data_IF_330492125824
#
_entry.id   IF_330492125824
#
_cell.length_a   1.000
_cell.length_b   1.000
_cell.length_c   1.000
_cell.angle_alpha   90.00
_cell.angle_beta   90.00
_cell.angle_gamma   90.00
#
_symmetry.space_group_name_H-M   'P 1'
#
loop_
_entity.id
_entity.type
_entity.pdbx_description
1 polymer ?
#
# COMPACT_ATOMS: atom_id res chain seq x y z
N UNK A 1 -1.05 -9.04 20.14
CA UNK A 1 -2.57 -9.60 20.25
C UNK A 1 -3.50 -9.02 19.81
N UNK A 2 -4.49 -10.07 19.04
CA UNK A 2 -5.75 -9.35 18.14
C UNK A 2 -6.86 -9.36 19.58
N UNK A 3 -6.84 -8.51 20.99
CA UNK A 3 -7.67 -8.39 21.68
C UNK A 3 -8.88 -7.97 21.11
N UNK A 4 -10.28 -8.83 21.76
CA UNK A 4 -11.87 -7.90 21.49
C UNK A 4 -12.11 -7.63 23.22
N UNK A 5 -12.07 -6.40 23.44
CA UNK A 5 -12.17 -6.06 23.89
C UNK A 5 -13.71 -4.79 24.40
N UNK A 6 -14.52 -5.03 25.49
CA UNK A 6 -15.33 -3.80 25.34
C UNK A 6 -14.54 -2.41 26.01
N UNK A 7 -14.48 -1.27 25.65
CA UNK A 7 -13.52 0.01 25.86
C UNK A 7 -14.76 1.33 26.21
N UNK A 8 -14.01 1.81 26.91
CA UNK A 8 -14.84 3.16 27.19
C UNK A 8 -14.44 4.22 26.09
N UNK A 9 -14.99 5.21 26.12
CA UNK A 9 -15.16 5.98 25.23
C UNK A 9 -13.87 6.92 25.65
N UNK A 10 -12.95 6.99 26.37
CA UNK A 10 -12.26 7.36 27.02
C UNK A 10 -10.92 6.57 26.06
N UNK A 11 -10.73 5.38 26.48
CA UNK A 11 -10.13 4.22 25.97
C UNK A 11 -10.30 4.42 24.62
N UNK A 12 -11.34 4.51 23.63
CA UNK A 12 -11.53 4.40 22.24
C UNK A 12 -10.71 6.10 21.56
N UNK A 13 -11.01 7.18 22.21
CA UNK A 13 -10.77 8.30 21.86
C UNK A 13 -9.02 8.22 22.53
N UNK A 14 -8.55 7.93 23.21
CA UNK A 14 -6.42 7.57 23.60
C UNK A 14 -6.29 6.17 22.40
N UNK A 15 -6.92 5.94 21.35
CA UNK A 15 -6.41 4.75 20.97
C UNK A 15 -6.52 5.95 19.55
N UNK A 16 -7.73 6.39 19.36
CA UNK A 16 -8.03 7.25 17.92
C UNK A 16 -6.32 8.47 18.32
N UNK A 17 -6.12 9.54 18.98
CA UNK A 17 -5.21 10.10 19.33
C UNK A 17 -3.69 8.99 19.07
N UNK A 18 -3.21 8.05 19.11
CA UNK A 18 -2.30 7.50 18.47
C UNK A 18 -1.93 7.34 17.11
N UNK A 19 -3.81 7.44 16.58
CA UNK A 19 -2.99 7.21 14.88
C UNK A 19 -2.47 7.93 13.85
N UNK A 20 -2.02 7.38 13.09
CA UNK A 20 -1.81 8.62 11.89
C UNK A 20 -2.92 9.39 11.36
N UNK A 21 -2.56 10.42 10.22
CA UNK A 21 -3.75 10.77 9.47
C UNK A 21 -4.46 9.12 8.61
N UNK A 22 -5.40 9.42 8.23
CA UNK A 22 -6.39 8.22 7.70
C UNK A 22 -6.98 9.25 6.33
N UNK A 23 -6.60 8.52 4.93
CA UNK A 23 -6.89 8.85 3.59
C UNK A 23 -8.44 9.13 3.50
N UNK A 24 -9.12 8.33 4.12
CA UNK A 24 -10.76 8.58 4.55
C UNK A 24 -11.36 9.34 5.20
N UNK A 25 -10.33 10.26 5.78
CA UNK A 25 -11.21 11.03 6.65
C UNK A 25 -11.17 12.51 5.89
N UNK A 26 -11.85 13.33 5.49
CA UNK A 26 -11.71 14.85 4.86
C UNK A 26 -11.19 15.61 5.81
N UNK A 27 -10.30 16.32 5.54
CA UNK A 27 -9.32 17.59 5.83
C UNK A 27 -7.81 16.86 5.50
N UNK A 28 -7.60 15.43 6.29
CA UNK A 28 -6.28 14.45 6.31
C UNK A 28 -5.23 14.81 4.77
N UNK A 29 -4.38 15.49 4.49
CA UNK A 29 -4.10 15.99 3.99
C UNK A 29 -2.37 14.71 3.67
N UNK A 30 -1.98 13.82 4.56
CA UNK A 30 -1.29 13.70 4.99
C UNK A 30 0.50 14.09 5.10
N UNK A 31 0.01 15.10 5.34
CA UNK A 31 1.27 16.19 5.50
C UNK A 31 1.68 15.85 7.10
N UNK A 32 1.16 15.32 8.12
CA UNK A 32 1.82 14.18 9.49
C UNK A 32 2.32 13.26 9.02
N UNK A 33 1.66 12.28 7.73
CA UNK A 33 2.78 11.21 7.60
C UNK A 33 3.56 11.33 7.13
N UNK A 34 3.98 12.36 5.97
CA UNK A 34 5.11 13.07 5.41
C UNK A 34 6.20 13.41 6.13
N UNK A 35 6.09 14.22 6.64
CA UNK A 35 6.80 14.68 8.03
C UNK A 35 7.84 13.48 8.74
N UNK A 36 7.33 12.76 8.72
CA UNK A 36 7.76 11.37 9.49
C UNK A 36 8.36 10.35 8.15
N UNK A 37 8.13 10.20 7.59
CA UNK A 37 8.49 9.31 6.27
C UNK A 37 9.87 10.21 5.77
N UNK A 38 9.68 11.40 5.48
CA UNK A 38 10.79 11.66 4.84
C UNK A 38 11.83 11.97 5.60
N UNK A 39 11.45 11.85 7.00
CA UNK A 39 13.11 11.83 8.07
C UNK A 39 13.42 10.21 8.32
N UNK A 40 12.86 9.10 8.09
CA UNK A 40 12.96 7.88 8.66
C UNK A 40 13.98 7.24 7.82
N UNK A 41 14.73 6.06 8.17
CA UNK A 41 15.60 5.32 7.06
C UNK A 41 14.77 3.89 7.17
N UNK A 42 13.64 3.67 7.95
CA UNK A 42 12.75 2.38 7.81
C UNK A 42 12.48 2.80 6.14
N UNK A 43 12.37 1.45 5.62
CA UNK A 43 11.24 1.15 4.67
C UNK A 43 9.85 2.00 4.40
N UNK A 44 9.64 2.39 3.16
CA UNK A 44 8.50 2.85 2.68
C UNK A 44 7.30 1.78 3.14
N UNK A 45 7.77 0.86 2.81
CA UNK A 45 6.65 -0.59 3.32
C UNK A 45 6.43 -0.59 4.21
N UNK A 46 7.60 -0.79 5.73
CA UNK A 46 7.07 -0.59 6.75
C UNK A 46 6.57 0.68 7.24
N UNK A 47 6.95 1.55 7.06
CA UNK A 47 6.02 2.71 7.18
C UNK A 47 4.71 3.13 6.69
N UNK A 48 4.31 2.36 5.74
CA UNK A 48 3.18 2.57 5.20
C UNK A 48 1.92 1.28 6.20
N UNK A 49 2.76 -0.03 6.77
CA UNK A 49 2.01 -0.18 7.80
C UNK A 49 1.67 0.02 8.88
N UNK A 50 2.63 0.72 9.48
CA UNK A 50 2.36 1.50 10.57
C UNK A 50 1.13 2.50 10.96
N UNK A 51 0.35 1.97 11.67
CA UNK A 51 -0.94 3.02 12.07
C UNK A 51 -0.67 4.04 13.19
N UNK A 52 0.31 4.60 13.35
CA UNK A 52 0.88 5.91 14.10
C UNK A 52 1.20 6.62 12.69
N UNK A 53 1.51 6.10 11.52
CA UNK A 53 1.98 6.88 10.33
C UNK A 53 0.84 7.51 9.33
N UNK A 54 0.13 6.32 9.27
CA UNK A 54 -0.61 6.45 8.61
C UNK A 54 -1.88 5.41 8.94
N UNK A 55 -3.12 5.43 8.89
CA UNK A 55 -4.26 4.87 9.68
C UNK A 55 -4.77 3.78 8.38
N UNK A 56 -5.14 2.96 8.51
CA UNK A 56 -6.13 2.24 7.82
C UNK A 56 -5.57 1.63 6.95
N UNK A 57 -4.42 1.95 6.06
CA UNK A 57 -3.38 1.35 5.19
C UNK A 57 -2.96 0.03 5.75
N UNK A 58 -3.20 -0.75 5.06
CA UNK A 58 -3.19 -2.36 5.41
C UNK A 58 -1.89 -3.17 4.26
N UNK A 59 -2.10 -4.47 4.49
CA UNK A 59 -0.67 -5.44 3.67
C UNK A 59 -1.67 -5.18 2.12
N UNK A 60 -2.43 -4.87 1.62
CA UNK A 60 -2.90 -5.30 0.57
C UNK A 60 -2.77 -3.57 0.16
N UNK A 61 -3.33 -2.66 0.13
CA UNK A 61 -2.78 -0.88 -0.32
C UNK A 61 -1.51 -0.95 -0.06
N UNK A 62 -0.79 -1.46 1.15
CA UNK A 62 1.01 -0.85 0.74
C UNK A 62 1.58 -1.31 -0.14
N UNK A 63 0.83 -2.86 0.06
CA UNK A 63 2.43 -3.85 -1.73
C UNK A 63 1.57 -2.89 -3.04
N UNK A 64 0.07 -2.77 -3.28
CA UNK A 64 -0.42 -2.43 -4.58
C UNK A 64 -0.12 -0.72 -5.08
N UNK A 65 0.07 0.10 -3.73
CA UNK A 65 -0.19 1.78 -3.94
C UNK A 65 1.17 1.90 -4.21
N UNK A 66 2.50 1.33 -3.49
CA UNK A 66 4.01 1.33 -4.17
C UNK A 66 4.27 0.55 -5.37
N UNK A 67 3.26 -0.79 -5.80
CA UNK A 67 3.60 -1.07 -7.51
C UNK A 67 3.04 -0.14 -8.15
N UNK A 68 1.71 0.84 -7.85
CA UNK A 68 1.00 1.42 -9.20
C UNK A 68 1.79 2.87 -9.13
N UNK A 69 2.68 2.91 -8.59
CA UNK A 69 4.19 4.29 -8.59
C UNK A 69 5.02 3.83 -8.53
N UNK A 70 5.53 2.44 -8.65
CA UNK A 70 6.74 2.17 -9.49
C UNK A 70 8.27 2.03 -8.30
N UNK A 71 7.27 2.24 -6.90
CA UNK A 71 7.99 2.69 -5.58
C UNK A 71 8.89 1.60 -5.44
N UNK A 72 10.44 1.16 -5.13
CA UNK A 72 10.72 0.13 -4.32
C UNK A 72 10.19 0.11 -3.14
N UNK A 73 9.91 -0.99 -2.87
CA UNK A 73 9.00 -0.93 -0.90
C UNK A 73 10.07 -0.94 0.21
N UNK A 74 11.53 -1.22 -0.06
CA UNK A 74 12.74 -1.42 0.57
C UNK A 74 13.27 -0.28 0.30
N UNK A 75 12.82 1.14 -0.32
CA UNK A 75 13.46 2.42 -0.46
C UNK A 75 13.05 3.24 1.06
N UNK A 76 14.41 3.65 1.59
CA UNK A 76 14.34 4.32 3.12
C UNK A 76 12.65 5.66 2.56
N UNK A 77 12.78 5.44 3.64
CA UNK A 77 10.73 6.82 3.47
C UNK A 77 11.76 8.27 3.39
N UNK A 78 12.81 8.60 4.04
CA UNK A 78 13.79 9.99 3.77
C UNK A 78 14.39 10.23 1.85
N UNK A 79 14.42 9.00 1.49
CA UNK A 79 14.56 8.53 0.12
C UNK A 79 13.34 8.97 -0.90
N UNK A 80 12.34 8.97 -0.38
CA UNK A 80 11.00 9.09 -0.88
C UNK A 80 10.83 10.64 -1.73
N UNK A 81 10.61 11.53 -2.25
CA UNK A 81 10.45 12.36 -2.93
C UNK A 81 8.52 13.14 -2.50
N UNK A 82 9.08 14.12 -2.20
CA UNK A 82 7.43 14.44 -1.85
C UNK A 82 6.86 14.56 -2.90
N UNK A 83 6.63 14.31 -4.54
CA UNK A 83 6.12 14.57 -5.35
C UNK A 83 5.44 13.14 -5.43
N UNK A 84 6.46 11.97 -4.93
CA UNK A 84 5.90 10.73 -4.92
C UNK A 84 5.14 10.61 -3.74
N UNK A 85 5.24 10.68 -2.67
CA UNK A 85 4.12 10.75 -1.46
C UNK A 85 2.77 11.39 -1.49
N UNK A 86 2.72 12.34 -2.03
CA UNK A 86 1.63 13.40 -3.12
C UNK A 86 0.86 12.74 -3.61
N UNK A 87 1.31 11.50 -4.52
CA UNK A 87 0.82 10.78 -5.51
C UNK A 87 0.40 9.45 -4.82
N UNK A 88 1.16 8.92 -4.05
CA UNK A 88 0.51 7.99 -3.01
C UNK A 88 -0.52 7.92 -2.27
N UNK A 89 -0.80 9.44 -1.63
CA UNK A 89 -1.61 9.57 -0.53
C UNK A 89 -2.83 9.79 -1.61
N UNK A 90 -2.82 10.74 -2.70
CA UNK A 90 -3.99 10.96 -3.43
C UNK A 90 -4.42 9.78 -3.79
N UNK A 91 -3.28 8.52 -4.54
CA UNK A 91 -3.69 7.52 -4.82
C UNK A 91 -4.52 6.28 -3.91
N UNK A 92 -4.01 6.46 -2.47
CA UNK A 92 -4.53 5.56 -1.46
C UNK A 92 -6.04 6.60 -1.09
N UNK A 93 -6.17 7.29 -1.37
CA UNK A 93 -7.37 8.12 -0.58
C UNK A 93 -8.77 7.81 -1.61
N UNK A 94 -8.17 7.56 -3.26
CA UNK A 94 -9.28 7.21 -3.59
C UNK A 94 -9.46 5.94 -3.49
N UNK A 95 -8.68 4.89 -3.46
CA UNK A 95 -8.68 3.36 -3.56
C UNK A 95 -9.40 2.90 -2.20
N UNK A 96 -8.97 3.34 -1.35
CA UNK A 96 -9.53 3.14 0.32
C UNK A 96 -11.02 3.56 0.09
N UNK A 97 -11.36 4.88 -0.57
CA UNK A 97 -12.92 4.99 -0.71
C UNK A 97 -13.68 4.00 -1.87
N UNK A 98 -13.55 3.82 -2.54
CA UNK A 98 -13.79 2.77 -3.43
C UNK A 98 -14.13 1.24 -2.98
N UNK A 99 -12.99 0.80 -1.84
CA UNK A 99 -12.71 0.05 -1.22
C UNK A 99 -14.32 -0.47 0.14
N UNK A 100 -13.95 1.09 0.44
CA UNK A 100 -15.05 0.96 1.17
C UNK A 100 -16.43 1.19 0.42
N UNK A 101 -16.44 1.43 -0.26
CA UNK A 101 -18.00 1.80 -1.03
C UNK A 101 -18.74 0.32 -1.82
N UNK A 102 -17.27 -0.32 -2.12
CA UNK A 102 -17.35 -1.77 -2.95
C UNK A 102 -17.48 -2.46 -2.27
N UNK A 103 -17.03 -2.55 -0.90
CA UNK A 103 -16.87 -3.87 0.32
C UNK A 103 -16.22 -4.83 -0.31
N UNK A 104 -15.29 -3.98 -1.69
CA UNK A 104 -14.22 -4.98 -2.06
C UNK A 104 -12.85 -4.11 -2.47
N UNK A 105 -11.51 -4.43 -2.20
CA UNK A 105 -10.51 -4.24 -2.82
C UNK A 105 -9.68 -4.36 -4.61
N UNK A 106 -10.27 -3.47 -4.97
CA UNK A 106 -9.65 -3.15 -6.30
C UNK A 106 -8.75 -1.85 -6.41
N UNK A 107 -7.49 -2.88 -6.97
CA UNK A 107 -6.65 -1.88 -7.48
C UNK A 107 -5.81 -1.59 -8.31
N UNK A 108 -6.51 -2.24 -9.82
CA UNK A 108 -5.72 -2.56 -10.74
C UNK A 108 -6.38 -1.52 -11.41
N UNK A 109 -5.73 -0.12 -12.10
CA UNK A 109 -6.14 0.24 -13.46
C UNK A 109 -7.00 0.33 -14.37
N UNK A 110 -7.72 0.61 -14.89
CA UNK A 110 -8.96 0.41 -15.88
C UNK A 110 -8.22 -0.19 -17.26
N UNK A 111 -6.80 0.28 -17.07
CA UNK A 111 -6.42 -0.02 -18.79
C UNK A 111 -5.51 -1.40 -18.62
N UNK A 112 -5.59 -1.56 -17.01
CA UNK A 112 -4.72 -3.31 -16.81
C UNK A 112 -5.93 -4.00 -16.48
N UNK A 113 -7.29 -3.87 -16.31
CA UNK A 113 -8.60 -4.76 -16.11
C UNK A 113 -8.10 -5.96 -16.69
N UNK A 114 -8.74 -7.15 -16.51
CA UNK A 114 -8.59 -8.32 -17.04
C UNK A 114 -9.22 -8.34 -18.24
N UNK A 115 -10.54 -7.62 -18.69
CA UNK A 115 -11.09 -7.53 -19.90
C UNK A 115 -10.16 -6.91 -20.67
N UNK A 116 -9.70 -5.43 -20.68
CA UNK A 116 -8.76 -5.04 -21.09
C UNK A 116 -7.81 -5.40 -21.58
N UNK A 117 -6.84 -6.24 -21.00
CA UNK A 117 -5.85 -7.13 -21.44
C UNK A 117 -6.09 -8.25 -21.89
N UNK A 118 -7.48 -8.76 -22.15
CA UNK A 118 -7.79 -10.12 -23.00
C UNK A 118 -7.14 -11.31 -21.09
N UNK A 119 -7.21 -10.95 -20.55
CA UNK A 119 -6.71 -12.05 -19.37
C UNK A 119 -7.67 -12.59 -18.51
N UNK A 120 -8.08 -13.87 -18.07
CA UNK A 120 -8.46 -14.42 -16.75
C UNK A 120 -8.70 -13.64 -15.79
N UNK A 121 -9.76 -12.97 -15.07
CA UNK A 121 -10.17 -12.32 -13.73
C UNK A 121 -9.37 -13.33 -12.50
N UNK A 122 -8.79 -12.94 -11.27
CA UNK A 122 -8.49 -13.15 -10.49
C UNK A 122 -8.93 -14.07 -9.69
N UNK A 123 -8.57 -15.16 -9.13
CA UNK A 123 -8.96 -16.34 -8.46
C UNK A 123 -8.67 -16.39 -7.06
N UNK A 124 -9.31 -15.44 -6.47
CA UNK A 124 -8.59 -15.76 -4.77
C UNK A 124 -9.80 -15.48 -3.68
N UNK A 125 -9.84 -16.21 -2.57
CA UNK A 125 -10.64 -16.28 -1.52
C UNK A 125 -10.92 -14.78 -0.47
N UNK A 126 -10.48 -13.58 -1.06
CA UNK A 126 -10.25 -12.29 -0.13
C UNK A 126 -10.77 -11.80 -1.26
N UNK A 127 -10.90 -12.09 -2.73
CA UNK A 127 -11.82 -11.50 -3.99
C UNK A 127 -10.53 -10.34 -4.62
N UNK A 128 -11.43 -9.19 -4.95
CA UNK A 128 -10.61 -8.19 -5.68
C UNK A 128 -10.01 -8.37 -6.64
N UNK A 129 -9.18 -7.36 -7.67
CA UNK A 129 -8.18 -7.57 -8.42
C UNK A 129 -6.90 -6.52 -8.15
N UNK A 130 -5.72 -7.30 -8.27
CA UNK A 130 -4.62 -6.69 -7.72
C UNK A 130 -3.83 -6.89 -8.34
N UNK A 131 -2.44 -6.24 -8.64
CA UNK A 131 -1.21 -6.33 -9.13
C UNK A 131 -0.65 -7.11 -8.47
N UNK A 132 0.13 -7.40 -7.31
CA UNK A 132 1.20 -8.42 -6.90
C UNK A 132 0.56 -8.63 -5.30
N UNK A 133 -0.32 -8.32 -4.36
CA UNK A 133 -0.72 -9.00 -3.30
C UNK A 133 -0.95 -10.43 -3.48
N UNK A 134 0.10 -11.34 -2.85
CA UNK A 134 -0.90 -13.04 -2.90
C UNK A 134 -0.67 -13.41 -4.49
N UNK A 135 0.25 -12.66 -4.94
CA UNK A 135 0.67 -12.67 -6.46
C UNK A 135 1.89 -13.84 -6.80
N UNK A 136 2.54 -14.09 -5.30
CA UNK A 136 4.13 -13.97 -5.70
C UNK A 136 4.45 -15.52 -6.46
N UNK A 137 5.41 -15.72 -7.52
CA UNK A 137 5.60 -16.73 -8.23
C UNK A 137 4.84 -16.33 -9.30
N UNK A 138 4.01 -15.55 -9.64
CA UNK A 138 3.08 -15.16 -10.99
C UNK A 138 3.73 -13.84 -11.58
N UNK A 139 3.51 -14.11 -12.95
CA UNK A 139 4.12 -12.85 -13.54
C UNK A 139 3.18 -11.87 -13.31
N UNK A 140 4.00 -10.68 -13.09
CA UNK A 140 3.34 -9.43 -13.07
C UNK A 140 2.59 -9.32 -14.38
N UNK A 141 1.77 -8.59 -14.19
CA UNK A 141 0.82 -8.28 -15.58
C UNK A 141 1.22 -6.85 -16.13
N UNK A 142 2.48 -6.46 -15.82
CA UNK A 142 2.68 -5.37 -16.34
C UNK A 142 4.16 -5.41 -17.51
N UNK A 143 5.04 -5.99 -16.60
CA UNK A 143 6.52 -6.57 -16.74
C UNK A 143 6.88 -8.22 -17.72
N UNK A 144 5.81 -8.47 -17.07
CA UNK A 144 5.82 -10.41 -17.05
C UNK A 144 6.99 -10.49 -16.20
N UNK A 145 7.38 -9.89 -15.75
CA UNK A 145 8.73 -10.74 -14.44
C UNK A 145 7.79 -11.56 -13.42
N UNK A 146 8.83 -11.82 -12.77
CA UNK A 146 8.02 -12.64 -11.47
C UNK A 146 8.09 -11.98 -10.27
N UNK A 147 6.55 -11.94 -9.24
CA UNK A 147 6.83 -11.25 -8.37
C UNK A 147 6.74 -12.15 -7.06
N UNK A 148 8.25 -11.18 -6.44
CA UNK A 148 8.40 -11.66 -5.45
C UNK A 148 7.69 -11.31 -4.04
N UNK A 149 8.22 -12.08 -2.51
CA UNK A 149 7.69 -12.13 -1.62
C UNK A 149 9.07 -11.92 -0.27
N UNK A 150 8.56 -11.37 0.52
CA UNK A 150 9.47 -11.42 1.66
C UNK A 150 8.76 -10.94 3.29
N UNK A 151 8.67 -11.43 3.97
CA UNK A 151 8.50 -10.94 5.17
C UNK A 151 9.54 -9.35 5.78
N UNK A 152 8.41 -8.30 6.08
CA UNK A 152 8.85 -7.36 6.23
C UNK A 152 7.65 -6.70 7.78
N UNK A 153 7.70 -6.37 8.96
CA UNK A 153 6.89 -5.99 9.64
C UNK A 153 5.83 -6.45 10.21
N UNK A 154 6.23 -7.97 10.24
CA UNK A 154 5.70 -9.02 11.31
C UNK A 154 4.10 -9.20 10.02
N UNK A 155 4.17 -9.17 8.46
CA UNK A 155 3.42 -9.35 7.64
C UNK A 155 4.15 -9.26 5.92
N UNK A 156 3.71 -10.56 5.41
CA UNK A 156 4.40 -10.94 3.62
C UNK A 156 4.06 -9.59 2.73
N UNK A 157 5.47 -8.94 2.32
CA UNK A 157 5.43 -7.81 1.14
C UNK A 157 5.57 -8.58 -0.08
N UNK A 158 4.90 -7.81 -0.76
CA UNK A 158 4.82 -8.17 -2.36
C UNK A 158 5.28 -7.43 -3.23
N UNK A 159 6.00 -7.76 -3.94
CA UNK A 159 6.38 -6.58 -5.38
C UNK A 159 7.11 -7.22 -6.76
N UNK A 160 7.16 -6.60 -7.20
CA UNK A 160 7.76 -6.27 -8.84
C UNK A 160 9.00 -6.10 -9.05
N UNK A 161 10.39 -6.42 -9.47
CA UNK A 161 11.56 -6.45 -9.08
C UNK A 161 11.40 -5.31 -10.24
N UNK A 162 10.54 -5.77 -11.33
CA UNK A 162 11.15 -5.29 -12.31
C UNK A 162 10.34 -3.87 -12.73
N UNK A 163 9.34 -3.64 -12.32
CA UNK A 163 8.44 -2.18 -12.11
C UNK A 163 8.53 -1.60 -11.26
N UNK A 164 9.85 -2.17 -9.89
CA UNK A 164 9.65 -1.44 -8.49
C UNK A 164 11.44 -1.49 -8.58
N UNK A 165 12.54 -0.89 -9.37
CA UNK A 165 13.72 -1.11 -8.97
C UNK A 165 13.85 -0.69 -8.30
N UNK A 166 15.30 -0.81 -7.30
CA UNK A 166 15.85 0.24 -6.54
C UNK A 166 16.44 1.12 -6.94
N UNK A 167 16.44 2.17 -5.92
CA UNK A 167 16.69 3.29 -6.39
C UNK A 167 18.38 3.24 -6.87
N UNK A 168 18.66 3.98 -7.35
CA UNK A 168 19.93 3.56 -8.38
C UNK A 168 20.64 2.64 -9.32
N UNK A 169 19.70 1.45 -9.68
CA UNK A 169 19.72 0.48 -10.99
C UNK A 169 19.06 0.72 -11.97
N UNK A 170 19.50 2.03 -12.59
CA UNK A 170 19.80 2.14 -14.14
C UNK A 170 20.29 0.34 -14.51
N UNK A 171 19.36 -0.21 -15.11
CA UNK A 171 19.27 -1.25 -16.02
C UNK A 171 21.25 -2.11 -16.22
N UNK A 172 21.55 -2.97 -16.25
CA UNK A 172 22.91 -3.53 -16.70
C UNK A 172 21.83 -4.24 -17.97
#
# INVERSE_FOLDING_TARGET
PTTCALITDAEKQAIHDRLGPDPLRPGDDGEHAWRRIARSRTTIAALLLDQKIIAGVGNVYRAEVLFRHGIDPYRAGRDLTRAEWDAVWADLAVLMREGVRHNRIDTVRPEHLPEAMGRPPRVDDHGGEVYVYRRDRQRCHICGGEIRTAGLAARNLFWCPGCQPPAGGAGT
#
